data_IF_957790356686
#
_entry.id   IF_957790356686
#
_cell.length_a   1.000
_cell.length_b   1.000
_cell.length_c   1.000
_cell.angle_alpha   90.00
_cell.angle_beta   90.00
_cell.angle_gamma   90.00
#
_symmetry.space_group_name_H-M   'P 1'
#
loop_
_entity.id
_entity.type
_entity.pdbx_description
1 polymer ?
#
# COMPACT_ATOMS: atom_id res chain seq x y z
N UNK A 1 14.09 7.21 -7.04
CA UNK A 1 13.60 6.42 -7.87
C UNK A 1 13.15 6.83 -9.26
N UNK A 2 13.29 7.84 -9.52
CA UNK A 2 13.13 8.45 -11.31
C UNK A 2 13.23 7.69 -12.16
N UNK A 3 14.39 7.06 -11.94
CA UNK A 3 15.94 6.70 -13.37
C UNK A 3 15.71 5.01 -12.49
N UNK A 4 15.51 4.46 -11.96
CA UNK A 4 15.99 3.45 -11.22
C UNK A 4 16.06 2.08 -12.07
N UNK A 5 15.35 1.96 -13.23
CA UNK A 5 15.52 0.95 -14.56
C UNK A 5 16.79 1.51 -15.75
N UNK A 6 17.62 2.57 -15.43
CA UNK A 6 18.67 3.28 -16.61
C UNK A 6 19.71 2.31 -15.87
N UNK A 7 19.79 1.90 -15.22
CA UNK A 7 21.36 1.22 -14.75
C UNK A 7 21.56 -0.17 -15.37
N UNK A 8 22.37 -1.03 -15.12
CA UNK A 8 22.53 -2.20 -14.94
C UNK A 8 22.24 -3.20 -14.94
N UNK A 9 22.18 -4.43 -14.98
CA UNK A 9 20.88 -5.72 -13.77
C UNK A 9 20.99 -5.50 -12.83
N UNK A 10 22.30 -5.17 -12.00
CA UNK A 10 22.65 -5.80 -10.46
C UNK A 10 22.11 -4.07 -9.76
N UNK A 11 23.00 -3.31 -10.47
CA UNK A 11 22.11 -1.96 -10.05
C UNK A 11 20.52 -1.60 -10.02
N UNK A 12 20.24 -2.26 -11.04
CA UNK A 12 18.32 -2.26 -10.58
C UNK A 12 17.88 -3.16 -9.59
N UNK A 13 18.79 -4.57 -9.85
CA UNK A 13 18.36 -5.37 -8.26
C UNK A 13 18.50 -4.55 -7.27
N UNK A 14 19.55 -3.86 -6.63
CA UNK A 14 19.90 -3.39 -5.82
C UNK A 14 19.39 -2.71 -5.28
N UNK A 15 18.64 -1.58 -6.55
CA UNK A 15 17.47 -0.70 -6.20
C UNK A 15 16.64 -0.76 -5.81
N UNK A 16 15.69 -2.07 -6.46
CA UNK A 16 14.57 -2.48 -5.93
C UNK A 16 14.28 -3.56 -4.71
N UNK A 17 15.47 -3.52 -4.42
CA UNK A 17 15.91 -4.27 -2.92
C UNK A 17 15.60 -3.64 -1.63
N UNK A 18 16.28 -2.37 -2.35
CA UNK A 18 16.37 -1.06 -1.30
C UNK A 18 14.66 -0.72 -1.09
N UNK A 19 14.54 -0.76 -2.18
CA UNK A 19 13.02 -0.19 -2.36
C UNK A 19 12.20 -0.69 -1.55
N UNK A 20 12.13 -2.07 -1.12
CA UNK A 20 10.92 -2.88 -1.05
C UNK A 20 11.36 -2.93 0.92
N UNK A 21 12.85 -2.92 0.82
CA UNK A 21 13.35 -2.60 2.29
C UNK A 21 12.79 -1.77 3.30
N UNK A 22 13.11 -0.20 2.09
CA UNK A 22 12.36 0.95 3.10
C UNK A 22 10.70 0.89 3.35
N UNK A 23 10.14 -0.03 2.54
CA UNK A 23 8.52 0.02 2.24
C UNK A 23 8.11 -1.21 3.27
N UNK A 24 8.85 -2.12 3.95
CA UNK A 24 7.90 -3.13 4.76
C UNK A 24 8.90 -2.83 6.02
N UNK A 25 8.08 -3.15 7.40
CA UNK A 25 9.17 -3.79 8.25
C UNK A 25 9.98 -5.04 8.08
N UNK A 26 9.33 -6.30 7.85
CA UNK A 26 9.65 -7.56 7.59
C UNK A 26 9.36 -8.20 6.56
N UNK A 27 9.48 -9.32 5.78
CA UNK A 27 9.04 -9.64 4.91
C UNK A 27 9.69 -11.29 5.00
N UNK A 28 8.82 -12.31 4.80
CA UNK A 28 9.38 -14.03 4.48
C UNK A 28 10.01 -14.02 3.37
N UNK A 29 11.38 -14.18 3.59
CA UNK A 29 12.25 -14.62 2.51
C UNK A 29 11.70 -14.58 0.94
N UNK A 30 10.66 -15.59 1.03
CA UNK A 30 9.64 -15.67 -0.56
C UNK A 30 9.42 -14.60 -0.62
N UNK A 31 8.76 -14.05 0.26
CA UNK A 31 7.07 -12.74 -0.23
C UNK A 31 8.09 -11.47 -0.62
N UNK A 32 9.64 -11.72 0.16
CA UNK A 32 10.76 -10.59 -0.06
C UNK A 32 10.96 -10.59 -1.56
N UNK A 33 11.18 -11.82 -2.23
CA UNK A 33 11.85 -12.35 -3.62
C UNK A 33 10.73 -11.69 -4.30
N UNK A 34 9.52 -11.46 -4.05
CA UNK A 34 8.61 -11.94 -5.18
C UNK A 34 8.26 -10.03 -5.54
N UNK A 35 8.21 -9.60 -4.55
CA UNK A 35 8.06 -7.86 -4.13
C UNK A 35 9.02 -7.41 -4.58
N UNK A 36 10.29 -7.73 -4.83
CA UNK A 36 11.96 -7.46 -5.28
C UNK A 36 11.41 -7.41 -7.31
N UNK A 37 11.05 -8.70 -7.49
CA UNK A 37 10.69 -9.02 -8.62
C UNK A 37 9.40 -8.27 -9.29
N UNK A 38 8.51 -7.98 -8.88
CA UNK A 38 7.34 -7.01 -9.20
C UNK A 38 7.92 -5.74 -9.35
N UNK A 39 8.71 -5.45 -8.40
CA UNK A 39 9.48 -3.56 -8.97
C UNK A 39 10.32 -3.69 -9.99
N UNK A 40 10.89 -4.89 -10.24
CA UNK A 40 11.53 -5.38 -11.46
C UNK A 40 11.01 -5.21 -12.78
N UNK A 41 9.79 -5.62 -12.96
CA UNK A 41 8.80 -5.96 -13.71
C UNK A 41 8.11 -4.46 -13.93
N UNK A 42 7.72 -3.56 -13.39
CA UNK A 42 6.93 -2.30 -13.38
C UNK A 42 7.40 -1.97 -14.54
N UNK A 43 6.26 -1.29 -15.07
CA UNK A 43 6.79 -0.71 -16.74
C UNK A 43 7.64 0.86 -15.85
N UNK A 44 8.50 1.00 -17.36
CA UNK A 44 9.28 2.18 -16.51
C UNK A 44 8.66 3.38 -17.00
N UNK A 45 7.56 3.62 -17.84
CA UNK A 45 6.77 5.05 -18.50
C UNK A 45 5.62 5.02 -17.26
N UNK A 46 5.26 3.95 -17.21
CA UNK A 46 4.78 4.05 -15.22
C UNK A 46 4.65 4.30 -14.39
N UNK A 47 6.33 4.06 -13.55
CA UNK A 47 6.71 4.53 -12.79
C UNK A 47 6.81 5.95 -12.69
N UNK A 48 7.23 6.26 -13.84
CA UNK A 48 8.13 7.58 -14.20
C UNK A 48 6.46 8.73 -13.97
N UNK A 49 5.52 7.95 -14.91
CA UNK A 49 4.63 9.17 -14.71
C UNK A 49 3.51 8.87 -13.60
N UNK A 50 3.64 7.93 -12.62
CA UNK A 50 3.23 7.91 -10.82
C UNK A 50 4.05 8.48 -10.54
N UNK A 51 5.33 8.80 -10.39
CA UNK A 51 6.54 9.92 -9.77
C UNK A 51 6.12 11.46 -10.27
N UNK A 52 6.04 11.53 -11.10
CA UNK A 52 5.99 12.60 -11.90
C UNK A 52 4.15 13.95 -11.95
N UNK A 53 3.32 12.30 -11.95
CA UNK A 53 1.83 13.43 -11.66
C UNK A 53 1.36 12.38 -11.30
N UNK A 54 1.12 11.56 -11.20
CA UNK A 54 -0.21 10.62 -11.01
C UNK A 54 -0.38 10.33 -9.29
N UNK A 55 0.65 9.91 -8.25
CA UNK A 55 0.62 10.58 -7.45
C UNK A 55 0.25 12.03 -6.53
N UNK A 56 0.24 13.06 -7.46
CA UNK A 56 -0.70 14.12 -7.37
C UNK A 56 -1.90 14.72 -7.54
N UNK A 57 -2.32 13.36 -8.39
CA UNK A 57 -3.50 13.56 -8.46
C UNK A 57 -4.43 13.58 -7.19
N UNK A 58 -5.87 14.43 -7.39
CA UNK A 58 -6.56 14.09 -5.84
C UNK A 58 -8.42 14.18 -7.05
N UNK A 59 -8.55 13.06 -6.59
CA UNK A 59 -9.98 12.25 -7.31
C UNK A 59 -10.86 12.54 -5.80
N UNK A 60 -10.93 13.91 -4.72
CA UNK A 60 -11.67 13.06 -3.54
C UNK A 60 -13.08 13.97 -4.09
N UNK A 61 -12.98 15.23 -4.83
CA UNK A 61 -14.49 16.00 -5.42
C UNK A 61 -15.09 14.85 -6.56
N UNK A 62 -14.42 13.90 -7.55
CA UNK A 62 -14.80 12.68 -8.20
C UNK A 62 -15.82 11.92 -7.54
N UNK A 63 -15.01 11.14 -6.88
CA UNK A 63 -15.33 10.23 -5.30
C UNK A 63 -16.27 10.72 -4.62
N UNK A 64 -16.40 11.66 -4.37
CA UNK A 64 -17.53 12.12 -3.11
C UNK A 64 -17.70 11.15 -2.24
N UNK A 65 -18.88 10.96 -1.49
CA UNK A 65 -19.30 10.46 -0.41
C UNK A 65 -19.85 8.78 -0.90
N UNK A 66 -19.24 7.87 -0.35
CA UNK A 66 -19.93 6.40 -0.86
C UNK A 66 -20.55 5.87 0.40
N UNK A 67 -21.87 5.43 0.40
CA UNK A 67 -22.59 4.75 1.16
C UNK A 67 -22.34 3.60 1.61
N UNK A 68 -21.18 3.66 1.28
CA UNK A 68 -20.93 1.56 1.44
C UNK A 68 -20.17 1.27 2.88
N UNK A 69 -20.50 0.15 3.39
CA UNK A 69 -20.02 0.28 4.91
C UNK A 69 -18.55 -0.32 4.35
N UNK A 70 -17.05 0.60 5.07
CA UNK A 70 -15.87 0.25 4.61
C UNK A 70 -14.67 0.06 5.79
N UNK A 71 -13.80 -0.92 5.55
CA UNK A 71 -12.65 -1.65 6.51
C UNK A 71 -11.90 -0.82 5.58
N UNK A 72 -10.78 0.16 6.66
CA UNK A 72 -9.76 0.68 5.89
C UNK A 72 -8.60 -0.03 7.09
N UNK A 73 -7.49 -0.34 6.60
CA UNK A 73 -6.65 -0.78 6.94
C UNK A 73 -5.20 -0.02 6.63
N UNK A 74 -4.44 -0.01 7.33
CA UNK A 74 -3.17 0.94 7.70
C UNK A 74 -2.30 0.45 8.45
N UNK A 75 -0.87 0.38 7.80
CA UNK A 75 0.26 -0.08 8.59
C UNK A 75 1.03 1.47 9.72
N UNK A 76 0.89 0.80 10.79
CA UNK A 76 1.21 1.55 11.81
C UNK A 76 2.57 2.36 11.74
N UNK A 77 3.89 1.92 10.80
CA UNK A 77 4.94 1.96 10.15
C UNK A 77 4.92 2.36 8.83
N UNK A 78 4.22 2.96 8.10
CA UNK A 78 3.92 3.31 6.82
C UNK A 78 3.77 5.09 7.33
N UNK A 79 4.90 5.97 6.88
CA UNK A 79 4.97 7.08 7.15
C UNK A 79 4.34 7.84 6.21
N UNK A 80 3.88 7.47 4.61
CA UNK A 80 3.66 8.05 3.83
C UNK A 80 2.72 7.88 3.54
N UNK A 81 1.56 6.82 3.54
CA UNK A 81 0.10 6.64 3.43
C UNK A 81 -0.11 5.68 4.58
N UNK A 82 0.02 5.95 5.67
CA UNK A 82 -0.46 5.24 7.24
C UNK A 82 -1.65 5.83 7.59
N UNK A 83 -1.82 5.85 9.28
CA UNK A 83 -3.03 6.27 9.51
C UNK A 83 -3.72 7.37 9.71
N UNK A 84 -2.72 8.50 9.44
CA UNK A 84 -2.97 10.19 9.42
C UNK A 84 -3.31 10.06 8.05
N UNK A 85 -3.07 9.23 7.16
CA UNK A 85 -3.22 9.75 5.36
C UNK A 85 -4.32 8.94 5.00
N UNK A 86 -5.20 7.98 5.74
CA UNK A 86 -5.42 7.41 5.91
C UNK A 86 -7.30 8.04 6.34
N UNK A 87 -6.81 8.76 7.30
CA UNK A 87 -7.71 9.66 8.61
C UNK A 87 -8.19 10.52 7.79
N UNK A 88 -7.45 10.87 6.86
CA UNK A 88 -7.44 12.46 6.26
C UNK A 88 -7.94 12.46 4.63
N UNK A 89 -7.18 11.57 3.80
CA UNK A 89 -7.79 11.46 2.48
C UNK A 89 -8.92 10.08 2.15
N UNK A 90 -8.88 8.91 3.45
CA UNK A 90 -9.70 7.93 2.12
C UNK A 90 -11.57 8.21 3.30
N UNK A 91 -11.05 7.95 4.83
CA UNK A 91 -12.28 7.93 6.01
C UNK A 91 -13.49 9.06 5.27
N UNK A 92 -13.11 10.43 5.27
CA UNK A 92 -13.84 11.47 4.73
C UNK A 92 -14.83 10.80 3.12
N UNK A 93 -14.70 9.75 3.14
CA UNK A 93 -15.17 9.58 1.77
C UNK A 93 -16.67 8.57 2.19
N UNK A 94 -16.41 7.89 3.16
CA UNK A 94 -17.09 6.41 3.86
C UNK A 94 -17.70 6.97 5.13
N UNK A 95 -19.07 7.71 5.30
CA UNK A 95 -19.52 7.68 6.70
C UNK A 95 -19.40 6.75 7.57
N UNK A 96 -19.46 5.02 6.91
CA UNK A 96 -19.97 3.82 7.54
C UNK A 96 -18.45 3.42 7.55
N UNK A 97 -17.54 3.90 7.86
CA UNK A 97 -16.01 3.54 7.81
C UNK A 97 -15.27 2.89 9.09
N UNK A 98 -14.75 2.26 9.36
CA UNK A 98 -13.75 1.42 10.36
C UNK A 98 -11.98 1.38 9.95
N UNK A 99 -11.70 2.78 10.56
CA UNK A 99 -9.86 2.22 10.16
C UNK A 99 -9.37 1.90 11.57
N UNK A 100 -8.97 0.26 10.51
CA UNK A 100 -7.91 -0.86 11.89
C UNK A 100 -6.54 -0.53 11.38
N UNK A 101 -5.60 0.23 12.45
CA UNK A 101 -3.87 0.55 12.42
C UNK A 101 -3.50 -0.94 12.84
N UNK A 102 -3.06 -1.31 11.81
CA UNK A 102 -1.87 -2.72 11.99
C UNK A 102 -0.50 -2.45 11.97
N UNK A 103 -0.62 -2.01 13.53
CA UNK A 103 1.01 -2.07 14.64
C UNK A 103 2.00 -2.72 13.87
N UNK A 104 3.40 -2.96 13.91
CA UNK A 104 4.27 -3.46 13.43
C UNK A 104 4.20 -3.88 11.96
N UNK A 105 3.30 -3.07 11.01
CA UNK A 105 3.21 -3.29 9.63
C UNK A 105 3.20 -2.00 8.91
N UNK A 106 3.81 -1.96 7.60
CA UNK A 106 4.33 -0.90 7.32
C UNK A 106 3.29 -0.92 5.92
N UNK A 107 3.99 -1.00 4.78
CA UNK A 107 2.95 -0.51 2.99
C UNK A 107 2.51 -1.46 2.62
N UNK A 108 3.33 -3.07 2.96
CA UNK A 108 2.96 -4.44 2.26
C UNK A 108 2.49 -4.88 3.07
N UNK A 109 1.15 -4.53 3.55
CA UNK A 109 0.22 -5.39 4.60
C UNK A 109 -0.11 -6.77 4.19
N UNK A 110 -0.56 -7.16 3.25
CA UNK A 110 -1.09 -8.72 2.93
C UNK A 110 0.01 -9.23 2.83
N UNK A 111 1.20 -8.77 2.64
CA UNK A 111 2.83 -9.60 2.98
C UNK A 111 3.37 -9.64 3.82
N UNK A 112 3.11 -8.22 4.69
CA UNK A 112 3.43 -8.50 6.18
C UNK A 112 2.75 -8.91 6.85
N UNK A 113 1.49 -8.78 7.31
CA UNK A 113 0.92 -9.72 8.24
C UNK A 113 -0.50 -10.69 7.39
N UNK A 114 -0.35 -11.33 6.53
CA UNK A 114 -1.52 -12.04 5.80
C UNK A 114 -2.44 -12.43 6.67
N UNK A 115 -2.48 -13.06 7.61
CA UNK A 115 -3.14 -13.81 9.05
C UNK A 115 -4.15 -12.67 9.58
N UNK A 116 -3.15 -11.54 9.69
CA UNK A 116 -4.24 -10.22 10.34
C UNK A 116 -4.86 -9.63 9.73
N UNK A 117 -4.32 -9.21 8.45
CA UNK A 117 -5.28 -8.96 7.40
C UNK A 117 -6.76 -9.52 6.71
N UNK A 118 -6.20 -10.88 6.69
CA UNK A 118 -7.44 -12.25 6.53
C UNK A 118 -8.24 -11.78 7.39
N UNK A 119 -7.82 -12.13 8.65
CA UNK A 119 -9.07 -11.96 9.96
C UNK A 119 -9.82 -10.95 9.91
N UNK A 120 -9.51 -9.66 9.92
CA UNK A 120 -10.02 -8.57 10.12
C UNK A 120 -11.46 -8.30 8.76
N UNK A 121 -10.62 -9.11 7.60
CA UNK A 121 -11.48 -8.82 6.38
C UNK A 121 -12.69 -9.64 6.65
N UNK A 122 -12.30 -10.87 7.07
CA UNK A 122 -13.48 -11.84 7.43
C UNK A 122 -14.50 -11.29 8.09
N UNK A 123 -13.52 -10.84 9.45
CA UNK A 123 -14.76 -10.08 10.35
C UNK A 123 -15.40 -9.39 10.02
N UNK A 124 -15.20 -8.14 9.07
CA UNK A 124 -15.90 -7.12 8.57
C UNK A 124 -16.72 -7.96 7.89
N UNK A 125 -16.21 -8.65 6.50
CA UNK A 125 -17.53 -9.45 5.78
C UNK A 125 -18.62 -9.58 6.74
N UNK A 126 -18.79 -10.75 7.45
CA UNK A 126 -19.43 -11.57 8.72
C UNK A 126 -20.30 -10.30 9.41
N UNK A 127 -19.67 -9.06 9.62
CA UNK A 127 -20.44 -7.90 10.09
C UNK A 127 -21.32 -7.79 9.11
N UNK A 128 -20.77 -7.32 8.22
CA UNK A 128 -21.91 -6.75 6.68
C UNK A 128 -23.21 -7.59 6.31
N UNK A 129 -23.07 -8.87 6.23
CA UNK A 129 -23.58 -9.97 6.07
C UNK A 129 -24.85 -10.50 7.14
N UNK A 130 -25.05 -9.31 8.09
CA UNK A 130 -26.10 -8.93 9.34
C UNK A 130 -26.86 -8.06 8.95
#
# INVERSE_FOLDING_TARGET
>A
MLGWFQGPPEERRAQAERFIDNNVVTLPPESRRLAIEDVLRANPAAWRHWLESGSREDWGRRVGILPYPTLILAGGEDADLGPAAQRRLMAPHFPESRLEVLSGLRHLLPLEGPERVAALMRDFLAECAR
#
